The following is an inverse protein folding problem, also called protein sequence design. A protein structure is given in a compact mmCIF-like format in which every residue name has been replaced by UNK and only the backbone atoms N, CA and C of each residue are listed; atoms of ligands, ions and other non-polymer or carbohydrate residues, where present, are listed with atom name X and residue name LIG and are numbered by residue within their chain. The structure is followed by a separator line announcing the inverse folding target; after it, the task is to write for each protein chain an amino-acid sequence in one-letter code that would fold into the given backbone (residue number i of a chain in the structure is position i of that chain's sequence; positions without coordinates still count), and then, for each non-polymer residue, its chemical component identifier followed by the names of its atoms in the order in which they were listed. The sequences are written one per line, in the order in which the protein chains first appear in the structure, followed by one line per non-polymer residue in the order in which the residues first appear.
data_IF_935201500578
#
_entry.id   IF_935201500578
#
_cell.length_a   1.000
_cell.length_b   1.000
_cell.length_c   1.000
_cell.angle_alpha   90.00
_cell.angle_beta   90.00
_cell.angle_gamma   90.00
#
_symmetry.space_group_name_H-M   'P 1'
#
loop_
_entity.id
_entity.type
_entity.pdbx_description
1 polymer ?
#
# COMPACT_ATOMS: atom_id res chain seq x y z
N UNK A 1 -11.65 2.35 39.74
CA UNK A 1 -10.77 2.64 39.28
C UNK A 1 -10.80 1.98 37.91
N UNK A 2 -10.11 1.95 37.16
CA UNK A 2 -10.06 0.92 35.32
C UNK A 2 -8.58 0.70 35.51
N UNK A 3 -8.59 -1.12 36.15
CA UNK A 3 -7.12 -1.93 35.69
C UNK A 3 -6.91 -1.56 34.82
N UNK A 4 -5.12 -1.78 34.44
CA UNK A 4 -4.69 -1.72 32.66
C UNK A 4 -5.04 -3.15 31.58
N UNK A 5 -6.02 -2.80 30.64
CA UNK A 5 -6.03 -4.02 29.89
C UNK A 5 -5.17 -5.04 29.78
N UNK A 6 -3.67 -4.93 29.77
CA UNK A 6 -2.41 -5.23 29.26
C UNK A 6 -1.45 -4.76 30.77
N UNK A 7 -0.64 -5.97 30.68
CA UNK A 7 0.12 -6.51 31.61
C UNK A 7 1.53 -5.26 31.36
N UNK A 8 2.06 -4.87 32.48
CA UNK A 8 3.91 -4.20 32.37
C UNK A 8 4.30 -4.70 30.81
N UNK A 9 4.62 -5.74 30.92
CA UNK A 9 5.38 -6.62 30.01
C UNK A 9 4.71 -6.20 28.39
N UNK A 10 3.28 -6.19 28.21
CA UNK A 10 2.25 -6.30 27.43
C UNK A 10 2.90 -5.22 26.91
N UNK A 11 2.60 -3.80 27.55
CA UNK A 11 2.25 -2.96 27.63
C UNK A 11 3.89 -2.04 27.17
N UNK A 12 4.50 -2.61 27.68
CA UNK A 12 6.05 -2.54 26.95
C UNK A 12 6.30 -2.61 25.31
N UNK A 13 6.11 -4.69 25.12
CA UNK A 13 6.04 -4.58 23.71
C UNK A 13 5.12 -4.08 22.41
N UNK A 14 4.30 -3.75 23.18
CA UNK A 14 3.27 -2.76 22.48
C UNK A 14 4.06 -1.47 22.17
N UNK A 15 4.12 -0.67 22.76
CA UNK A 15 5.23 0.77 22.69
C UNK A 15 6.03 0.68 21.92
N UNK A 16 6.93 -0.59 22.38
CA UNK A 16 8.18 -0.94 21.01
C UNK A 16 8.05 -0.72 19.61
N UNK A 17 6.77 -1.53 19.60
CA UNK A 17 6.20 -1.91 18.23
C UNK A 17 6.06 -0.82 17.56
N UNK A 18 5.32 0.05 18.09
CA UNK A 18 4.80 1.56 17.83
C UNK A 18 6.22 2.68 17.69
N UNK A 19 6.93 2.64 18.68
CA UNK A 19 8.35 3.39 18.40
C UNK A 19 8.42 2.72 17.05
N UNK A 20 9.26 1.26 17.00
CA UNK A 20 9.84 0.85 15.34
C UNK A 20 8.93 1.42 14.23
N UNK A 21 7.85 1.55 14.10
CA UNK A 21 6.87 2.04 12.98
C UNK A 21 7.03 3.34 12.82
N UNK A 22 7.05 4.09 14.17
CA UNK A 22 7.56 5.64 14.10
C UNK A 22 8.58 6.24 13.29
N UNK A 23 9.10 4.96 13.71
CA UNK A 23 11.13 5.49 13.30
C UNK A 23 11.06 5.10 11.81
N UNK A 24 10.68 3.97 11.52
CA UNK A 24 10.37 3.58 9.88
C UNK A 24 9.60 4.09 8.78
N UNK A 25 9.09 5.22 9.42
CA UNK A 25 7.95 6.42 8.78
C UNK A 25 8.94 7.62 9.15
N UNK A 26 9.49 7.92 10.11
CA UNK A 26 10.12 9.24 9.83
C UNK A 26 11.76 9.16 8.59
N UNK A 27 12.22 8.07 8.79
CA UNK A 27 13.16 8.16 7.95
C UNK A 27 12.88 8.13 6.77
N UNK A 28 11.66 8.37 5.95
CA UNK A 28 11.18 8.95 5.16
C UNK A 28 11.11 7.78 3.45
N UNK A 29 11.59 6.26 3.97
CA UNK A 29 11.88 5.44 3.55
C UNK A 29 10.25 4.61 2.67
N UNK A 30 9.76 5.22 2.06
CA UNK A 30 8.74 4.96 1.56
C UNK A 30 8.84 3.77 0.45
N UNK A 31 9.08 2.85 0.81
CA UNK A 31 8.95 1.18 0.46
C UNK A 31 8.44 1.84 -1.16
N UNK A 32 8.92 1.94 -2.40
CA UNK A 32 8.10 2.32 -3.77
C UNK A 32 8.14 0.85 -4.12
N UNK A 33 6.55 0.23 -4.02
CA UNK A 33 6.17 -1.06 -4.52
C UNK A 33 6.11 -0.99 -5.87
N UNK A 34 7.19 -1.87 -6.49
CA UNK A 34 6.47 -1.92 -7.92
C UNK A 34 6.05 -3.10 -8.61
N UNK A 35 4.99 -3.30 -9.32
CA UNK A 35 4.49 -4.32 -9.73
C UNK A 35 4.14 -4.67 -10.93
N UNK A 36 4.41 -5.56 -11.68
CA UNK A 36 4.56 -5.88 -13.00
C UNK A 36 3.01 -6.35 -13.72
N UNK A 37 1.90 -6.18 -13.78
CA UNK A 37 0.65 -5.93 -14.40
C UNK A 37 0.95 -5.83 -15.97
N UNK A 38 -0.29 -6.73 -16.48
CA UNK A 38 -1.19 -6.59 -17.21
C UNK A 38 -2.00 -6.16 -17.92
N UNK A 39 -1.86 -5.06 -19.01
CA UNK A 39 -3.36 -3.83 -19.44
C UNK A 39 -4.27 -4.99 -19.48
N UNK A 40 -5.36 -4.52 -18.81
CA UNK A 40 -6.68 -5.36 -19.54
C UNK A 40 -7.37 -4.89 -20.80
N UNK A 41 -6.99 -3.81 -21.15
CA UNK A 41 -7.20 -3.74 -22.33
C UNK A 41 -6.32 -4.27 -23.52
N UNK A 42 -5.17 -3.58 -23.52
CA UNK A 42 -4.30 -4.27 -24.59
C UNK A 42 -3.53 -5.17 -24.82
N UNK A 43 -3.43 -5.82 -23.30
CA UNK A 43 -1.97 -7.06 -22.97
C UNK A 43 -0.95 -6.59 -22.19
N UNK A 44 -0.35 -5.53 -23.27
CA UNK A 44 0.92 -4.99 -22.67
C UNK A 44 1.53 -5.05 -21.33
N UNK A 45 2.52 -5.30 -21.05
CA UNK A 45 3.31 -4.73 -19.42
C UNK A 45 3.54 -3.92 -19.12
N UNK A 46 3.17 -3.56 -18.17
CA UNK A 46 3.45 -2.44 -17.31
C UNK A 46 3.32 -2.43 -16.04
N UNK A 47 3.91 -1.51 -15.07
CA UNK A 47 3.84 -1.52 -13.62
C UNK A 47 3.40 -0.14 -13.00
N UNK A 48 2.74 -0.77 -12.04
CA UNK A 48 1.90 0.31 -11.09
C UNK A 48 2.63 0.02 -9.50
N UNK A 49 2.40 1.43 -8.82
CA UNK A 49 2.94 1.89 -7.72
C UNK A 49 1.78 1.14 -6.60
N UNK A 50 1.22 0.41 -6.61
CA UNK A 50 0.18 -0.97 -6.11
C UNK A 50 -0.52 -1.91 -6.13
N UNK A 51 -0.89 -2.96 -5.57
CA UNK A 51 -1.16 -4.42 -5.55
C UNK A 51 -2.22 -3.95 -6.40
N UNK A 52 -2.48 -4.33 -7.56
CA UNK A 52 -3.82 -4.35 -8.21
C UNK A 52 -5.11 -5.26 -7.00
N UNK A 53 -6.14 -4.66 -6.86
CA UNK A 53 -7.08 -5.42 -6.06
C UNK A 53 -8.82 -6.09 -7.04
N UNK A 54 -8.73 -7.25 -6.31
CA UNK A 54 -10.00 -8.00 -6.96
C UNK A 54 -11.02 -7.06 -7.45
N UNK A 55 -11.35 -6.95 -8.81
CA UNK A 55 -12.81 -6.52 -9.53
C UNK A 55 -12.38 -4.78 -9.42
N UNK A 56 -10.91 -4.71 -10.38
CA UNK A 56 -10.65 -3.40 -11.00
C UNK A 56 -9.63 -3.50 -11.92
N UNK A 57 -9.95 -3.17 -12.99
CA UNK A 57 -8.72 -3.57 -13.94
C UNK A 57 -7.70 -2.34 -14.08
N UNK A 58 -7.01 -3.10 -14.84
CA UNK A 58 -5.45 -2.11 -14.39
C UNK A 58 -5.08 -2.13 -16.04
N UNK A 59 -5.09 -0.56 -16.14
CA UNK A 59 -4.66 -0.08 -17.56
C UNK A 59 -3.20 0.53 -17.69
N UNK A 60 -2.81 0.46 -19.01
CA UNK A 60 -1.63 1.00 -18.82
C UNK A 60 -1.56 2.76 -19.34
N UNK A 61 -0.77 3.71 -19.58
CA UNK A 61 -1.24 4.88 -19.56
C UNK A 61 -1.70 5.31 -20.57
N UNK A 62 -1.39 4.80 -21.76
CA UNK A 62 -2.47 5.34 -23.15
C UNK A 62 -3.86 4.80 -22.74
N UNK A 63 -4.41 3.59 -22.38
CA UNK A 63 -5.27 3.05 -22.31
C UNK A 63 -5.99 3.78 -21.62
N UNK A 64 -5.67 3.91 -20.07
CA UNK A 64 -6.25 4.85 -18.73
C UNK A 64 -6.57 6.54 -19.79
N UNK A 65 -5.83 6.93 -20.56
CA UNK A 65 -6.00 8.38 -21.36
C UNK A 65 -7.02 7.79 -22.03
N UNK A 66 -7.08 7.37 -23.25
CA UNK A 66 -7.92 6.86 -23.70
C UNK A 66 -9.68 6.33 -23.19
N UNK A 67 -10.07 6.17 -22.37
CA UNK A 67 -11.10 5.42 -20.82
C UNK A 67 -11.51 7.00 -20.34
N UNK A 68 -10.48 8.08 -20.59
CA UNK A 68 -11.25 9.15 -19.62
C UNK A 68 -11.76 10.28 -21.19
N UNK A 69 -11.41 10.34 -21.87
CA UNK A 69 -12.11 11.17 -22.94
C UNK A 69 -13.66 10.48 -23.32
N UNK A 70 -13.72 9.42 -22.86
CA UNK A 70 -14.97 8.61 -23.51
C UNK A 70 -16.09 8.08 -21.77
N UNK A 71 -16.19 9.15 -20.82
CA UNK A 71 -17.13 9.19 -19.84
C UNK A 71 -17.69 10.36 -19.22
#
# INVERSE_FOLDING_TARGET
KNEPKRCKPCKQAKNERLAAIAAAQASGVRQRIEVAVNCAQCGQQTTVPFYPSQGRPVFCRSCFLAGRGDQ
#
